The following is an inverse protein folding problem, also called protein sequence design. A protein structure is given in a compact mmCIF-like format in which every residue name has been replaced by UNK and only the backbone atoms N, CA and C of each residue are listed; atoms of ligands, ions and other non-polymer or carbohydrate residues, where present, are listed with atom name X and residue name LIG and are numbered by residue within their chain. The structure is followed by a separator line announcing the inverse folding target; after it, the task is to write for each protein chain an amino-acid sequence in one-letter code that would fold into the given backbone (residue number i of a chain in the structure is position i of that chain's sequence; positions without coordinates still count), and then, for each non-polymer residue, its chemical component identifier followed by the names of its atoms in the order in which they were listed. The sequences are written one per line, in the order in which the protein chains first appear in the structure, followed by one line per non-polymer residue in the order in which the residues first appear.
data_IF_525512839403
#
_entry.id   IF_525512839403
#
_cell.length_a   1.000
_cell.length_b   1.000
_cell.length_c   1.000
_cell.angle_alpha   90.00
_cell.angle_beta   90.00
_cell.angle_gamma   90.00
#
_symmetry.space_group_name_H-M   'P 1'
#
loop_
_entity.id
_entity.type
_entity.pdbx_description
1 polymer ?
#
# COMPACT_ATOMS: atom_id res chain seq x y z
N UNK A 1 3.27 -7.28 -36.11
CA UNK A 1 2.15 -8.33 -36.07
C UNK A 1 1.55 -8.11 -34.69
N UNK A 2 0.11 -8.11 -35.01
CA UNK A 2 -0.43 -8.39 -33.61
C UNK A 2 -0.93 -9.82 -33.05
N UNK A 3 -0.35 -10.24 -31.93
CA UNK A 3 -0.90 -11.49 -31.68
C UNK A 3 -1.94 -11.23 -30.29
N UNK A 4 -2.87 -12.22 -30.32
CA UNK A 4 -4.41 -12.15 -29.46
C UNK A 4 -4.33 -13.46 -29.30
N UNK A 5 -4.38 -13.42 -27.86
CA UNK A 5 -4.42 -14.86 -27.49
C UNK A 5 -5.81 -15.04 -26.24
N UNK A 6 -6.74 -15.11 -26.71
CA UNK A 6 -8.24 -15.37 -25.65
C UNK A 6 -8.28 -17.45 -25.65
N UNK A 7 -8.12 -17.15 -23.51
CA UNK A 7 -8.77 -18.80 -23.13
C UNK A 7 -10.23 -18.24 -22.83
N UNK A 8 -11.11 -18.99 -22.58
CA UNK A 8 -12.10 -19.06 -22.12
C UNK A 8 -12.40 -20.54 -21.27
N UNK A 9 -12.62 -21.20 -20.02
CA UNK A 9 -12.74 -21.86 -19.16
C UNK A 9 -14.17 -22.19 -18.48
N UNK A 10 -14.95 -22.80 -18.62
CA UNK A 10 -16.10 -22.94 -17.59
C UNK A 10 -15.98 -24.35 -16.79
N UNK A 11 -15.85 -24.62 -15.53
CA UNK A 11 -15.49 -25.57 -14.56
C UNK A 11 -16.61 -25.68 -13.48
N UNK A 12 -16.21 -27.07 -12.64
CA UNK A 12 -17.10 -27.30 -11.59
C UNK A 12 -16.03 -27.92 -10.41
N UNK A 13 -16.12 -27.30 -9.42
CA UNK A 13 -15.70 -27.74 -7.88
C UNK A 13 -16.88 -28.43 -7.28
N UNK A 14 -16.86 -29.51 -6.49
CA UNK A 14 -17.94 -30.05 -5.42
C UNK A 14 -16.88 -30.66 -4.49
N UNK A 15 -17.35 -29.85 -2.98
CA UNK A 15 -17.22 -30.77 -1.45
C UNK A 15 -18.13 -30.84 -1.41
N UNK A 16 -17.62 -32.43 -0.63
CA UNK A 16 -18.56 -33.16 0.43
C UNK A 16 -18.48 -33.06 2.11
N UNK A 17 -19.46 -32.94 2.46
CA UNK A 17 -19.28 -33.19 4.05
C UNK A 17 -19.18 -34.18 4.79
N UNK A 18 -18.32 -34.70 4.85
CA UNK A 18 -17.67 -35.81 5.50
C UNK A 18 -18.65 -36.35 6.66
N UNK A 19 -18.68 -35.16 7.39
CA UNK A 19 -18.62 -35.67 9.07
C UNK A 19 -20.22 -36.08 9.58
N UNK A 20 -21.42 -35.26 8.03
CA UNK A 20 -22.83 -35.06 8.31
C UNK A 20 -22.75 -36.76 7.31
N UNK A 21 -21.92 -36.93 6.37
CA UNK A 21 -22.14 -38.22 5.66
C UNK A 21 -22.16 -39.55 6.59
N UNK A 22 -21.18 -39.31 7.42
CA UNK A 22 -20.45 -40.81 8.67
C UNK A 22 -22.37 -40.77 9.38
N UNK A 23 -22.66 -39.57 9.85
CA UNK A 23 -23.96 -40.06 11.03
C UNK A 23 -24.97 -40.18 10.37
N UNK A 24 -25.42 -39.88 9.20
CA UNK A 24 -26.57 -39.92 7.86
C UNK A 24 -26.65 -41.28 7.49
N UNK A 25 -25.58 -41.18 7.25
CA UNK A 25 -25.12 -42.52 5.65
C UNK A 25 -25.09 -42.31 4.38
N UNK A 26 -25.36 -40.76 4.62
CA UNK A 26 -25.83 -40.43 2.90
C UNK A 26 -24.65 -39.20 2.47
N UNK A 27 -24.72 -39.03 1.52
CA UNK A 27 -23.29 -37.65 0.95
C UNK A 27 -23.89 -36.69 0.59
N UNK A 28 -24.10 -35.70 1.24
CA UNK A 28 -24.73 -34.61 0.37
C UNK A 28 -23.72 -33.95 0.32
N UNK A 29 -23.83 -32.85 -0.49
CA UNK A 29 -23.16 -31.98 -1.48
C UNK A 29 -23.20 -30.38 -0.29
N UNK A 30 -22.01 -30.53 0.04
CA UNK A 30 -22.12 -29.10 1.37
C UNK A 30 -21.63 -27.85 0.25
N UNK A 31 -20.95 -27.70 -0.44
CA UNK A 31 -20.65 -27.11 -1.56
C UNK A 31 -20.85 -27.06 -2.64
N UNK A 32 -21.04 -26.76 -3.55
CA UNK A 32 -21.64 -26.77 -5.33
C UNK A 32 -20.38 -25.41 -5.35
N UNK A 33 -19.56 -25.34 -6.29
CA UNK A 33 -19.03 -23.96 -7.07
C UNK A 33 -18.72 -24.36 -8.61
N UNK A 34 -19.31 -22.86 -9.02
CA UNK A 34 -19.19 -23.03 -10.43
C UNK A 34 -18.00 -21.99 -11.20
N UNK A 35 -17.57 -22.38 -11.66
CA UNK A 35 -15.89 -21.14 -11.89
C UNK A 35 -16.46 -20.95 -13.21
N UNK A 36 -16.40 -19.95 -13.61
CA UNK A 36 -16.01 -19.28 -15.12
C UNK A 36 -15.09 -18.46 -14.70
N UNK A 37 -13.61 -18.80 -16.32
CA UNK A 37 -12.68 -18.08 -16.10
C UNK A 37 -12.76 -17.45 -17.94
N UNK A 38 -12.04 -16.41 -17.88
CA UNK A 38 -11.72 -15.60 -19.12
C UNK A 38 -10.38 -15.47 -18.80
N UNK A 39 -9.38 -15.46 -20.11
CA UNK A 39 -8.39 -14.91 -19.49
C UNK A 39 -7.47 -14.19 -21.31
N UNK A 40 -7.01 -12.90 -21.88
CA UNK A 40 -6.41 -12.83 -22.90
C UNK A 40 -5.22 -12.06 -22.48
N UNK A 41 -4.54 -12.46 -23.03
CA UNK A 41 -3.01 -11.66 -24.19
C UNK A 41 -2.70 -10.93 -25.14
N UNK A 42 -2.52 -9.86 -25.35
CA UNK A 42 -2.42 -9.13 -26.47
C UNK A 42 -1.15 -8.20 -26.55
N UNK A 43 0.01 -8.90 -27.97
CA UNK A 43 1.39 -8.08 -27.59
C UNK A 43 0.99 -7.46 -28.51
N UNK A 44 1.66 -5.74 -28.49
CA UNK A 44 1.69 -4.67 -29.70
C UNK A 44 3.06 -4.84 -29.69
N UNK A 45 3.56 -3.82 -30.69
CA UNK A 45 5.20 -3.30 -30.48
C UNK A 45 5.38 -2.43 -29.20
N UNK A 46 4.77 -1.94 -28.55
CA UNK A 46 4.03 -0.91 -28.00
C UNK A 46 3.62 -0.85 -26.36
N UNK A 47 2.91 -2.11 -26.89
CA UNK A 47 1.98 -2.57 -25.63
C UNK A 47 1.78 -3.81 -25.30
N UNK A 48 1.98 -4.18 -24.34
CA UNK A 48 1.77 -5.95 -23.80
C UNK A 48 0.24 -5.31 -22.79
N UNK A 49 -0.94 -6.24 -22.93
CA UNK A 49 -1.88 -6.17 -22.22
C UNK A 49 -2.31 -7.86 -21.88
N UNK A 50 -2.26 -8.12 -20.36
CA UNK A 50 -2.99 -9.50 -20.25
C UNK A 50 -4.10 -8.97 -19.06
N UNK A 51 -5.44 -10.12 -19.28
CA UNK A 51 -6.62 -9.91 -18.64
C UNK A 51 -6.90 -10.89 -18.26
N UNK A 52 -7.52 -11.28 -16.86
CA UNK A 52 -7.72 -12.02 -16.40
C UNK A 52 -9.05 -11.80 -15.82
N UNK A 53 -10.07 -12.28 -15.69
CA UNK A 53 -11.54 -12.56 -15.50
C UNK A 53 -12.10 -13.62 -14.92
N UNK A 54 -12.24 -13.78 -13.39
CA UNK A 54 -12.46 -15.27 -13.08
C UNK A 54 -14.18 -14.74 -12.02
N UNK A 55 -15.16 -15.87 -12.40
CA UNK A 55 -16.07 -15.68 -11.23
C UNK A 55 -16.70 -17.01 -11.01
N UNK A 56 -16.75 -16.59 -9.59
CA UNK A 56 -17.22 -17.77 -8.91
C UNK A 56 -18.56 -18.09 -7.99
N UNK A 57 -19.65 -18.63 -8.05
CA UNK A 57 -21.01 -18.85 -8.00
C UNK A 57 -20.71 -20.33 -6.89
N UNK A 58 -20.90 -19.94 -5.52
CA UNK A 58 -20.89 -20.86 -4.66
C UNK A 58 -22.52 -20.82 -3.89
N UNK A 59 -22.65 -22.28 -3.82
CA UNK A 59 -24.09 -22.82 -3.35
C UNK A 59 -23.60 -23.61 -2.28
N UNK A 60 -24.12 -23.00 -0.91
CA UNK A 60 -24.14 -23.21 0.49
C UNK A 60 -25.25 -23.91 0.92
N UNK A 61 -25.12 -25.45 1.60
CA UNK A 61 -26.71 -25.90 1.80
C UNK A 61 -26.95 -25.19 3.13
N UNK A 62 -26.59 -24.49 3.43
CA UNK A 62 -26.79 -23.61 4.92
C UNK A 62 -26.72 -21.99 5.31
N UNK A 63 -25.62 -22.21 4.29
CA UNK A 63 -25.08 -20.12 4.22
C UNK A 63 -25.78 -19.31 3.21
N UNK A 64 -26.56 -19.94 2.41
CA UNK A 64 -26.95 -19.10 1.07
C UNK A 64 -25.63 -19.25 -0.34
N UNK A 65 -26.60 -18.94 -1.01
CA UNK A 65 -25.66 -18.40 -2.15
C UNK A 65 -24.58 -17.15 -2.14
N UNK A 66 -23.14 -17.63 -2.90
CA UNK A 66 -22.36 -16.66 -2.56
C UNK A 66 -22.08 -16.48 -4.19
N UNK A 67 -21.79 -14.99 -4.20
CA UNK A 67 -20.91 -14.86 -5.75
C UNK A 67 -19.90 -14.11 -5.01
N UNK A 68 -18.34 -14.44 -6.18
CA UNK A 68 -16.89 -14.44 -6.13
C UNK A 68 -16.69 -13.64 -7.46
N UNK A 69 -16.11 -12.40 -7.42
CA UNK A 69 -15.51 -12.03 -8.64
C UNK A 69 -14.12 -11.88 -8.59
N UNK A 70 -12.89 -12.42 -9.21
CA UNK A 70 -11.87 -12.09 -9.36
C UNK A 70 -11.08 -11.51 -10.69
N UNK A 71 -10.69 -10.24 -10.80
CA UNK A 71 -10.10 -9.83 -11.68
C UNK A 71 -8.78 -9.40 -12.04
N UNK A 72 -7.76 -9.19 -12.82
CA UNK A 72 -6.40 -8.79 -13.32
C UNK A 72 -6.54 -8.36 -14.75
N UNK A 73 -5.97 -7.16 -14.46
CA UNK A 73 -5.40 -6.54 -15.79
C UNK A 73 -4.57 -5.99 -15.48
N UNK A 74 -3.46 -6.06 -16.55
CA UNK A 74 -2.03 -5.44 -16.87
C UNK A 74 -1.45 -5.00 -17.86
N UNK A 75 -1.11 -3.98 -18.23
CA UNK A 75 -1.01 -3.05 -19.36
C UNK A 75 0.29 -2.63 -18.85
N UNK A 76 2.20 -3.07 -19.64
CA UNK A 76 3.22 -2.29 -19.99
C UNK A 76 3.13 -2.01 -21.39
N UNK A 77 3.17 -1.04 -21.09
CA UNK A 77 4.08 0.19 -22.64
C UNK A 77 4.90 0.60 -22.35
N UNK A 78 5.49 1.05 -24.19
CA UNK A 78 6.82 1.22 -24.29
C UNK A 78 8.22 0.69 -23.69
N UNK A 79 9.04 0.52 -23.84
CA UNK A 79 10.44 0.49 -23.20
C UNK A 79 11.20 1.66 -22.63
N UNK A 80 11.88 1.40 -22.07
CA UNK A 80 13.15 2.36 -21.65
C UNK A 80 14.30 3.04 -22.81
N UNK A 81 13.99 2.62 -23.47
CA UNK A 81 14.43 3.58 -24.91
C UNK A 81 13.95 4.66 -25.48
N UNK A 82 12.47 4.26 -25.02
CA UNK A 82 11.43 5.38 -25.73
C UNK A 82 11.04 6.44 -24.64
N UNK A 83 10.53 7.43 -25.25
CA UNK A 83 10.09 8.98 -24.82
C UNK A 83 8.67 8.83 -23.35
N UNK A 84 7.90 7.81 -23.67
CA UNK A 84 7.48 7.29 -22.45
C UNK A 84 7.15 5.44 -22.10
N UNK A 85 7.43 5.30 -20.72
CA UNK A 85 6.96 4.12 -20.97
C UNK A 85 6.83 3.82 -19.65
N UNK A 86 5.98 2.55 -18.97
CA UNK A 86 5.35 2.55 -17.51
C UNK A 86 4.58 1.21 -17.90
N UNK A 87 3.73 0.62 -16.74
CA UNK A 87 2.96 0.04 -16.34
C UNK A 87 1.75 -0.18 -15.75
N UNK A 88 0.66 -0.53 -15.82
CA UNK A 88 -0.65 -0.34 -15.14
C UNK A 88 -0.78 -1.76 -14.43
N UNK A 89 -1.52 -1.88 -13.51
CA UNK A 89 -1.83 -2.64 -12.91
C UNK A 89 -3.32 -2.60 -12.12
N UNK A 90 -4.13 -3.84 -12.57
CA UNK A 90 -5.50 -3.42 -11.51
C UNK A 90 -5.83 -4.53 -11.02
N UNK A 91 -6.21 -5.24 -9.94
CA UNK A 91 -7.35 -6.37 -8.91
C UNK A 91 -7.58 -5.74 -8.70
N UNK A 92 -9.06 -6.89 -8.53
CA UNK A 92 -9.98 -7.08 -8.04
C UNK A 92 -10.54 -8.64 -7.52
N UNK A 93 -10.83 -8.01 -6.17
CA UNK A 93 -11.39 -9.57 -5.67
C UNK A 93 -12.64 -9.62 -4.59
N UNK A 94 -13.23 -10.06 -4.16
CA UNK A 94 -14.31 -10.63 -3.50
C UNK A 94 -13.60 -11.97 -2.67
N UNK A 95 -13.37 -11.67 -0.86
CA UNK A 95 -13.45 -12.60 -0.25
C UNK A 95 -14.15 -12.67 1.05
N UNK A 96 -14.57 -14.06 1.19
CA UNK A 96 -15.59 -14.56 2.35
C UNK A 96 -14.61 -13.93 3.78
N UNK A 97 -14.87 -13.16 4.66
CA UNK A 97 -14.41 -12.45 5.63
C UNK A 97 -15.15 -13.01 6.81
N UNK A 98 -14.50 -13.86 7.87
CA UNK A 98 -15.27 -14.11 9.09
C UNK A 98 -14.96 -13.19 9.88
N UNK A 99 -16.33 -12.38 9.91
CA UNK A 99 -16.34 -11.17 11.17
C UNK A 99 -15.35 -11.88 12.33
N UNK A 100 -15.05 -10.77 13.61
CA UNK A 100 -14.65 -11.24 14.52
C UNK A 100 -15.18 -9.91 15.48
N UNK A 101 -15.65 -10.58 16.27
CA UNK A 101 -16.22 -9.66 17.92
C UNK A 101 -14.79 -9.74 19.26
N UNK A 102 -15.01 -8.89 19.85
CA UNK A 102 -13.99 -8.67 20.84
C UNK A 102 -14.99 -9.49 22.02
N UNK A 103 -14.01 -10.23 22.01
CA UNK A 103 -14.48 -11.51 23.43
C UNK A 103 -14.13 -10.72 24.44
N UNK A 104 -15.10 -10.49 25.74
CA UNK A 104 -14.47 -10.22 26.98
C UNK A 104 -14.86 -11.02 27.99
N UNK A 105 -14.21 -11.71 28.83
CA UNK A 105 -14.60 -12.72 30.44
C UNK A 105 -14.80 -11.74 31.82
N UNK A 106 -16.30 -12.21 32.17
CA UNK A 106 -16.53 -11.91 32.91
C UNK A 106 -14.93 -12.51 34.36
N UNK A 107 -14.92 -12.04 35.31
CA UNK A 107 -13.94 -11.41 36.31
C UNK A 107 -14.51 -11.24 37.59
N UNK A 108 -14.07 -11.55 38.59
CA UNK A 108 -14.77 -11.04 39.70
C UNK A 108 -14.84 -9.36 40.13
N UNK A 109 -16.12 -9.58 40.69
CA UNK A 109 -16.28 -7.58 40.26
C UNK A 109 -15.47 -6.74 40.75
N UNK A 110 -14.89 -5.77 39.93
CA UNK A 110 -13.90 -4.40 40.44
C UNK A 110 -12.74 -5.42 40.07
N UNK A 111 -12.09 -6.13 39.59
CA UNK A 111 -10.79 -6.94 39.34
C UNK A 111 -10.63 -7.15 37.32
N UNK A 112 -11.21 -6.24 37.04
CA UNK A 112 -11.03 -6.43 35.18
C UNK A 112 -10.48 -4.69 35.04
N UNK A 113 -10.37 -4.44 33.82
CA UNK A 113 -10.27 -3.64 33.12
C UNK A 113 -11.29 -2.89 32.13
N UNK A 114 -11.95 -3.69 31.90
CA UNK A 114 -13.72 -3.66 31.20
C UNK A 114 -14.58 -3.69 31.68
N UNK A 115 -15.34 -2.44 31.50
CA UNK A 115 -16.65 -2.51 32.49
C UNK A 115 -18.18 -2.48 31.04
N UNK A 116 -19.04 -2.83 30.94
CA UNK A 116 -20.15 -3.32 30.15
C UNK A 116 -21.04 -1.81 30.67
N UNK A 117 -21.17 -1.19 29.53
CA UNK A 117 -21.97 0.12 29.82
C UNK A 117 -24.15 -0.44 29.56
N UNK A 118 -24.47 -0.82 30.26
CA UNK A 118 -25.79 -1.27 30.21
C UNK A 118 -26.72 -0.32 29.43
N UNK A 119 -26.36 0.92 29.34
CA UNK A 119 -27.15 1.67 28.41
C UNK A 119 -27.13 1.79 27.12
N UNK A 120 -25.85 1.88 26.91
CA UNK A 120 -25.62 2.22 25.79
C UNK A 120 -24.75 0.43 24.71
N UNK A 121 -24.67 -0.27 25.72
CA UNK A 121 -24.54 -2.10 25.46
C UNK A 121 -23.13 -1.84 24.52
N UNK A 122 -22.23 -1.71 25.33
CA UNK A 122 -20.90 -1.30 24.70
C UNK A 122 -20.07 -1.72 26.00
N UNK A 123 -18.91 -2.28 25.61
CA UNK A 123 -18.05 -2.71 26.37
C UNK A 123 -17.07 -1.42 26.37
N UNK A 124 -16.50 -0.40 27.29
CA UNK A 124 -15.24 0.21 27.72
C UNK A 124 -14.36 -0.31 28.44
N UNK A 125 -13.58 -0.40 27.53
CA UNK A 125 -11.87 -0.82 28.04
C UNK A 125 -11.35 0.83 28.85
N UNK A 126 -10.64 -0.08 29.45
CA UNK A 126 -9.08 1.21 30.61
C UNK A 126 -9.36 1.78 31.49
N UNK A 127 -10.85 1.19 31.78
CA UNK A 127 -11.51 1.50 33.45
C UNK A 127 -10.70 0.81 34.60
N UNK A 128 -10.59 1.26 35.91
CA UNK A 128 -10.00 0.88 36.79
C UNK A 128 -11.49 0.23 37.73
N UNK A 129 -11.41 -0.77 38.26
CA UNK A 129 -11.87 -1.75 38.78
C UNK A 129 -13.32 -1.93 37.96
N UNK A 130 -13.02 -2.38 36.63
CA UNK A 130 -14.06 -3.43 35.76
C UNK A 130 -14.53 -4.52 35.91
N UNK A 131 -15.88 -5.30 35.32
CA UNK A 131 -16.00 -6.67 36.13
C UNK A 131 -15.88 -7.30 34.58
N UNK A 132 -14.55 -7.06 33.36
CA UNK A 132 -14.36 -7.84 32.82
C UNK A 132 -12.66 -7.67 32.14
N UNK A 133 -12.57 -8.56 31.53
CA UNK A 133 -11.01 -8.53 30.75
C UNK A 133 -11.32 -9.12 28.88
N UNK A 134 -10.35 -8.15 28.34
CA UNK A 134 -10.56 -8.33 26.67
C UNK A 134 -9.93 -10.11 27.15
N UNK A 135 -10.09 -10.66 26.26
CA UNK A 135 -9.68 -12.17 26.01
C UNK A 135 -9.07 -11.92 25.02
N UNK A 136 -9.86 -11.67 23.66
CA UNK A 136 -9.15 -11.33 22.40
C UNK A 136 -10.67 -11.28 21.62
N UNK A 137 -9.98 -11.65 19.87
CA UNK A 137 -10.61 -11.32 19.08
C UNK A 137 -11.54 -13.17 18.76
N UNK A 138 -12.87 -13.20 19.53
CA UNK A 138 -13.78 -14.63 18.74
C UNK A 138 -14.15 -14.27 17.61
N UNK A 139 -14.42 -15.60 17.09
CA UNK A 139 -15.41 -15.98 15.66
C UNK A 139 -16.65 -15.07 16.00
N UNK A 140 -17.44 -14.77 15.35
CA UNK A 140 -18.79 -13.81 15.77
C UNK A 140 -19.27 -15.18 14.57
N UNK A 141 -20.26 -16.22 15.12
CA UNK A 141 -21.25 -17.21 14.99
C UNK A 141 -22.60 -16.57 14.45
N UNK A 142 -22.56 -15.25 14.77
CA UNK A 142 -23.92 -14.52 14.81
C UNK A 142 -24.22 -14.06 13.65
N UNK A 143 -23.44 -13.25 13.57
CA UNK A 143 -23.12 -12.53 11.68
C UNK A 143 -22.72 -13.56 10.75
N UNK A 144 -21.84 -14.81 10.71
CA UNK A 144 -21.38 -15.57 9.78
C UNK A 144 -20.22 -14.28 9.40
N UNK A 145 -20.43 -15.12 7.53
CA UNK A 145 -18.65 -14.67 7.02
C UNK A 145 -19.60 -13.76 6.13
N UNK A 146 -19.06 -12.17 6.09
CA UNK A 146 -19.01 -11.48 5.58
C UNK A 146 -18.43 -11.28 4.31
N UNK A 147 -19.16 -11.15 3.42
CA UNK A 147 -18.30 -10.95 1.67
C UNK A 147 -17.18 -9.56 1.40
N UNK A 148 -16.38 -9.71 1.60
CA UNK A 148 -15.06 -8.56 1.48
C UNK A 148 -15.00 -8.33 0.16
N UNK A 149 -14.85 -7.12 -0.46
CA UNK A 149 -14.67 -6.59 -1.60
C UNK A 149 -13.22 -6.14 -1.54
N UNK A 150 -12.07 -6.77 -2.18
CA UNK A 150 -10.80 -5.56 -1.92
C UNK A 150 -10.24 -5.02 -3.97
N UNK A 151 -9.85 -4.24 -4.19
CA UNK A 151 -9.52 -3.55 -5.22
C UNK A 151 -8.13 -2.69 -4.84
N UNK A 152 -7.33 -3.15 -5.92
CA UNK A 152 -6.06 -2.59 -5.86
C UNK A 152 -5.82 -1.83 -7.42
N UNK A 153 -4.71 -0.45 -7.61
CA UNK A 153 -4.48 -0.17 -8.71
C UNK A 153 -3.08 0.12 -8.93
N UNK A 154 -2.35 0.11 -9.13
CA UNK A 154 -0.90 0.93 -9.48
C UNK A 154 -0.54 1.19 -10.97
N UNK A 155 0.03 2.17 -11.00
CA UNK A 155 0.55 2.81 -12.14
C UNK A 155 1.82 3.13 -11.80
N UNK A 156 2.96 2.94 -12.97
CA UNK A 156 3.92 3.46 -12.90
C UNK A 156 4.25 4.34 -14.42
N UNK A 157 4.76 5.40 -14.17
CA UNK A 157 5.02 6.45 -15.58
C UNK A 157 6.41 6.91 -15.76
N UNK A 158 7.19 6.66 -16.58
CA UNK A 158 8.55 7.59 -17.04
C UNK A 158 8.16 8.32 -18.32
N UNK A 159 8.49 9.45 -18.35
CA UNK A 159 8.72 10.38 -19.40
C UNK A 159 10.18 10.86 -19.30
N UNK A 160 10.53 10.93 -21.11
CA UNK A 160 11.78 11.33 -21.30
C UNK A 160 11.28 12.97 -22.15
N UNK A 161 11.17 13.89 -21.82
CA UNK A 161 10.85 15.06 -22.43
C UNK A 161 11.93 15.21 -23.75
N UNK A 162 12.65 15.11 -23.75
CA UNK A 162 13.73 15.28 -24.93
C UNK A 162 13.72 14.77 -26.05
N UNK A 163 13.22 12.99 -25.85
CA UNK A 163 12.98 11.93 -26.77
C UNK A 163 11.62 12.40 -27.27
N UNK A 164 10.42 13.08 -26.41
CA UNK A 164 9.54 13.97 -26.66
C UNK A 164 9.15 14.45 -27.84
N UNK A 165 10.36 15.10 -27.28
CA UNK A 165 10.59 16.77 -28.31
C UNK A 165 10.92 17.07 -29.40
N UNK A 166 11.94 15.92 -29.66
CA UNK A 166 13.25 15.96 -30.33
C UNK A 166 14.57 16.57 -30.06
N UNK A 167 14.31 17.06 -28.73
CA UNK A 167 15.13 18.18 -27.91
C UNK A 167 16.74 17.26 -28.10
N UNK A 168 17.63 17.63 -28.72
CA UNK A 168 19.07 16.96 -28.77
C UNK A 168 20.09 18.04 -28.03
N UNK A 169 19.57 19.22 -27.49
CA UNK A 169 20.54 19.99 -26.60
C UNK A 169 19.72 20.95 -25.73
N UNK A 170 20.48 20.73 -24.60
CA UNK A 170 20.31 22.03 -23.45
C UNK A 170 19.58 21.08 -22.52
N UNK A 171 18.92 21.76 -21.36
CA UNK A 171 18.71 21.07 -20.17
C UNK A 171 17.71 20.47 -20.08
N UNK A 172 16.66 19.98 -21.02
CA UNK A 172 15.76 19.10 -21.09
C UNK A 172 16.41 17.56 -21.07
N UNK A 173 16.97 17.78 -22.15
CA UNK A 173 17.86 16.24 -22.64
C UNK A 173 17.89 15.22 -21.53
N UNK A 174 18.18 15.87 -20.47
CA UNK A 174 19.40 14.74 -19.59
C UNK A 174 17.82 14.89 -18.16
N UNK A 175 16.40 15.55 -18.44
CA UNK A 175 15.16 15.60 -17.94
C UNK A 175 14.99 14.02 -17.85
N UNK A 176 14.64 13.74 -16.83
CA UNK A 176 13.34 12.41 -16.40
C UNK A 176 12.17 12.62 -15.43
N UNK A 177 11.10 12.85 -16.54
CA UNK A 177 9.50 12.89 -15.09
C UNK A 177 9.56 11.36 -14.53
N UNK A 178 8.80 11.12 -13.58
CA UNK A 178 8.59 9.77 -13.16
C UNK A 178 7.07 10.14 -12.50
N UNK A 179 6.15 9.32 -12.39
CA UNK A 179 5.02 9.22 -11.30
C UNK A 179 5.05 7.59 -11.22
N UNK A 180 4.95 7.55 -9.94
CA UNK A 180 3.82 6.10 -9.28
C UNK A 180 2.78 6.71 -8.29
N UNK A 181 2.02 5.58 -8.59
CA UNK A 181 0.57 5.83 -7.81
C UNK A 181 0.45 4.42 -7.73
N UNK A 182 -0.33 4.59 -6.55
CA UNK A 182 -0.52 3.09 -5.68
C UNK A 182 -1.78 3.14 -4.94
N UNK A 183 -3.07 2.57 -5.22
CA UNK A 183 -3.94 2.46 -4.06
C UNK A 183 -4.27 1.29 -3.90
N UNK A 184 -4.82 1.15 -2.52
CA UNK A 184 -5.99 -0.57 -2.65
C UNK A 184 -6.67 -0.10 -1.47
N UNK A 185 -7.80 -0.81 -1.63
CA UNK A 185 -8.80 -0.89 -0.83
C UNK A 185 -9.87 -1.99 -0.41
N UNK A 186 -10.43 -1.96 0.61
CA UNK A 186 -11.08 -3.08 1.35
C UNK A 186 -12.37 -2.61 1.96
N UNK A 187 -13.64 -3.38 1.14
CA UNK A 187 -14.52 -2.67 2.22
C UNK A 187 -15.58 -3.96 3.11
N UNK A 188 -15.46 -4.32 4.11
CA UNK A 188 -16.25 -5.54 4.79
C UNK A 188 -17.95 -5.25 4.88
N UNK A 189 -18.29 -3.99 4.69
CA UNK A 189 -20.01 -3.63 4.88
C UNK A 189 -20.58 -4.22 3.71
N UNK A 190 -19.94 -5.24 3.06
CA UNK A 190 -21.01 -5.86 1.62
C UNK A 190 -21.05 -5.30 0.72
N UNK A 191 -20.38 -4.13 1.15
CA UNK A 191 -20.12 -3.02 -0.83
C UNK A 191 -19.61 -3.64 -1.57
N UNK A 192 -19.82 -3.48 -2.80
CA UNK A 192 -18.89 -4.07 -4.19
C UNK A 192 -17.87 -3.23 -4.09
N UNK A 193 -16.58 -3.12 -4.08
CA UNK A 193 -15.09 -2.36 -4.38
C UNK A 193 -14.78 -2.30 -5.87
N UNK A 194 -15.87 -2.01 -6.68
CA UNK A 194 -15.07 -2.15 -8.17
C UNK A 194 -13.74 -1.42 -8.26
N UNK A 195 -13.63 0.09 -7.59
CA UNK A 195 -12.55 1.03 -8.39
C UNK A 195 -12.26 1.03 -6.47
N UNK A 196 -10.12 1.04 -6.78
CA UNK A 196 -10.06 1.52 -5.42
C UNK A 196 -9.94 3.16 -5.11
N UNK A 197 -9.82 2.84 -4.04
CA UNK A 197 -9.86 4.62 -3.69
C UNK A 197 -9.01 5.44 -4.20
N UNK A 198 -9.45 6.39 -4.95
CA UNK A 198 -8.09 7.20 -5.58
C UNK A 198 -7.78 8.77 -5.01
N UNK A 199 -9.00 8.69 -3.99
CA UNK A 199 -8.53 9.99 -3.19
C UNK A 199 -8.80 9.92 -1.79
N UNK A 200 -8.70 10.73 -1.11
CA UNK A 200 -8.33 10.24 0.35
C UNK A 200 -9.97 10.30 1.31
N UNK A 201 -10.87 11.00 0.50
CA UNK A 201 -12.05 11.23 0.89
C UNK A 201 -12.62 9.37 0.60
N UNK A 202 -12.33 8.90 -0.67
CA UNK A 202 -12.61 7.97 -0.99
C UNK A 202 -12.44 6.99 0.16
N UNK A 203 -11.11 6.82 0.10
CA UNK A 203 -10.27 6.23 1.72
C UNK A 203 -11.23 6.08 2.63
N UNK A 204 -11.76 6.94 3.08
CA UNK A 204 -12.00 7.52 3.95
C UNK A 204 -13.65 6.82 4.21
N UNK A 205 -14.15 6.20 3.11
CA UNK A 205 -16.03 6.18 3.07
C UNK A 205 -15.87 4.32 3.42
N UNK A 206 -14.37 4.00 3.16
CA UNK A 206 -14.49 1.95 2.98
C UNK A 206 -14.01 1.57 4.22
N UNK A 207 -13.71 0.18 4.99
CA UNK A 207 -12.97 -0.07 5.89
C UNK A 207 -11.36 -0.09 5.94
N UNK A 208 -11.07 -0.23 4.92
CA UNK A 208 -9.15 -0.33 5.44
C UNK A 208 -8.89 0.43 4.03
N UNK A 209 -7.93 0.38 3.86
CA UNK A 209 -6.88 0.51 2.47
C UNK A 209 -5.64 1.80 2.62
N UNK A 210 -5.09 1.91 1.43
CA UNK A 210 -3.74 2.51 1.03
C UNK A 210 -4.26 3.31 -0.26
N UNK A 211 -3.75 4.35 0.25
CA UNK A 211 -3.22 5.52 -1.24
C UNK A 211 -2.20 6.18 -1.25
N UNK A 212 -1.38 5.89 -2.17
CA UNK A 212 0.37 6.50 -2.06
C UNK A 212 0.04 7.17 -3.72
N UNK A 213 0.62 8.10 -3.93
CA UNK A 213 1.39 8.71 -4.92
C UNK A 213 2.84 9.17 -4.84
N UNK A 214 3.93 9.15 -5.48
CA UNK A 214 4.93 9.97 -5.55
C UNK A 214 5.40 10.21 -7.33
N UNK A 215 5.77 11.47 -7.34
CA UNK A 215 6.49 12.68 -8.61
C UNK A 215 7.81 12.28 -8.34
N UNK A 216 8.19 12.39 -9.59
CA UNK A 216 9.81 11.95 -9.82
C UNK A 216 10.52 13.47 -10.94
N UNK A 217 11.23 13.86 -10.45
CA UNK A 217 11.83 15.18 -11.36
C UNK A 217 13.49 14.53 -11.23
N UNK A 218 14.11 13.86 -12.20
CA UNK A 218 15.41 13.80 -11.64
C UNK A 218 16.17 14.66 -13.49
N UNK A 219 17.27 15.22 -13.19
CA UNK A 219 18.15 15.69 -14.37
C UNK A 219 19.24 15.42 -13.77
N UNK A 220 20.87 15.03 -14.83
CA UNK A 220 21.85 14.29 -15.09
C UNK A 220 22.29 15.30 -16.07
N UNK A 221 23.38 15.89 -15.77
CA UNK A 221 24.14 16.19 -16.39
C UNK A 221 25.34 16.20 -16.89
N UNK A 222 26.17 15.57 -18.30
CA UNK A 222 27.23 14.88 -18.60
C UNK A 222 28.26 15.90 -17.75
N UNK A 223 28.23 16.11 -17.14
CA UNK A 223 29.41 17.16 -16.58
C UNK A 223 29.62 16.64 -15.00
N UNK A 224 28.38 15.89 -14.75
CA UNK A 224 28.61 15.16 -13.93
C UNK A 224 28.10 15.99 -12.36
N UNK A 225 26.81 16.62 -13.00
CA UNK A 225 25.92 17.52 -11.89
C UNK A 225 24.71 16.63 -11.79
N UNK A 226 24.00 16.08 -10.79
CA UNK A 226 23.08 15.58 -10.92
C UNK A 226 21.69 16.73 -10.11
N UNK A 227 20.78 16.42 -10.00
CA UNK A 227 19.63 16.86 -9.08
C UNK A 227 18.29 15.92 -9.11
N UNK A 228 17.76 15.70 -7.99
CA UNK A 228 16.02 15.00 -8.33
C UNK A 228 15.68 15.49 -7.11
N UNK A 229 14.23 15.40 -7.48
CA UNK A 229 12.92 16.14 -6.83
C UNK A 229 12.04 15.01 -6.54
N UNK A 230 11.88 14.65 -5.59
CA UNK A 230 10.14 13.75 -5.10
C UNK A 230 9.38 14.61 -4.15
N UNK A 231 7.67 14.82 -4.79
CA UNK A 231 7.08 14.98 -3.77
C UNK A 231 5.90 13.65 -3.68
N UNK A 232 5.54 13.06 -2.85
CA UNK A 232 4.77 12.18 -2.40
C UNK A 232 4.05 12.60 -1.04
N UNK A 233 2.89 11.64 -1.41
CA UNK A 233 1.94 11.87 -0.71
C UNK A 233 1.51 10.00 -0.61
N UNK A 234 1.27 10.08 0.78
CA UNK A 234 0.94 8.70 1.49
C UNK A 234 -0.43 8.36 2.31
N UNK A 235 -1.36 7.88 2.17
CA UNK A 235 -2.80 8.01 3.03
C UNK A 235 -2.92 6.37 3.15
N UNK A 236 -3.48 6.32 4.63
CA UNK A 236 -3.52 4.64 5.33
C UNK A 236 -4.66 4.97 6.18
N UNK A 237 -5.58 3.78 6.22
CA UNK A 237 -6.91 4.38 6.47
C UNK A 237 -7.05 2.24 7.32
N UNK A 238 -6.51 2.14 8.80
CA UNK A 238 -6.67 0.97 9.28
C UNK A 238 -8.43 0.92 10.19
N UNK A 239 -9.16 -0.36 9.62
CA UNK A 239 -9.85 -0.95 10.67
C UNK A 239 -9.67 -1.76 11.57
N UNK A 240 -9.08 -1.28 13.10
CA UNK A 240 -8.39 -2.12 13.78
C UNK A 240 -9.45 -2.17 14.99
N UNK A 241 -9.15 -2.65 16.24
CA UNK A 241 -9.51 -2.27 17.46
C UNK A 241 -9.73 -0.35 17.71
N UNK A 242 -8.88 0.05 16.87
CA UNK A 242 -8.78 1.23 17.17
C UNK A 242 -8.66 1.81 15.82
N UNK A 243 -9.90 2.66 14.94
CA UNK A 243 -10.20 3.20 13.52
C UNK A 243 -9.15 4.30 13.73
N UNK A 244 -8.02 4.03 12.92
CA UNK A 244 -6.94 4.97 12.16
C UNK A 244 -7.30 5.64 10.79
N UNK A 245 -6.56 7.10 10.70
CA UNK A 245 -6.42 6.92 9.27
C UNK A 245 -5.13 8.26 9.18
N UNK A 246 -3.78 7.73 8.74
CA UNK A 246 -2.89 8.50 8.44
C UNK A 246 -2.73 9.35 6.93
N UNK A 247 -2.76 10.79 7.22
CA UNK A 247 -1.58 11.42 6.05
C UNK A 247 -0.41 11.65 6.48
N UNK A 248 0.08 11.22 5.73
CA UNK A 248 1.62 12.01 5.14
C UNK A 248 1.99 12.61 3.73
N UNK A 249 2.95 13.75 4.13
CA UNK A 249 3.16 14.31 2.80
C UNK A 249 5.03 14.50 3.17
N UNK A 250 5.44 14.14 1.70
CA UNK A 250 6.84 13.98 1.66
C UNK A 250 7.03 14.68 1.07
N UNK A 251 8.25 15.67 0.83
CA UNK A 251 9.03 16.05 -0.29
C UNK A 251 10.86 15.79 0.16
N UNK A 252 11.17 15.08 -0.95
CA UNK A 252 12.25 15.14 -1.22
C UNK A 252 13.05 15.36 -2.23
N UNK A 253 14.57 16.41 -1.81
CA UNK A 253 15.20 16.66 -3.00
C UNK A 253 17.32 16.26 -2.72
N UNK A 254 17.69 15.93 -3.18
CA UNK A 254 18.87 15.35 -3.83
C UNK A 254 19.53 16.29 -4.61
N UNK A 255 20.93 17.06 -4.60
CA UNK A 255 21.50 17.57 -5.26
C UNK A 255 23.29 16.60 -5.09
N UNK A 256 23.76 16.74 -6.38
CA UNK A 256 24.43 15.43 -6.87
C UNK A 256 26.15 16.18 -7.68
N UNK A 257 27.23 16.82 -7.25
CA UNK A 257 28.46 16.93 -8.31
C UNK A 257 30.18 16.33 -8.37
N UNK A 258 29.74 15.51 -9.15
CA UNK A 258 31.01 15.07 -9.57
C UNK A 258 31.92 15.80 -9.97
N UNK A 259 33.23 16.63 -8.67
CA UNK A 259 33.82 17.52 -8.67
C UNK A 259 35.33 17.48 -9.80
N UNK A 260 35.81 16.02 -9.15
CA UNK A 260 36.91 15.48 -10.50
C UNK A 260 36.38 14.01 -10.71
N UNK A 261 37.26 13.45 -11.39
CA UNK A 261 37.38 11.84 -11.50
C UNK A 261 36.68 11.10 -10.37
N UNK A 262 37.84 11.48 -8.92
CA UNK A 262 37.79 11.16 -7.99
C UNK A 262 37.23 11.63 -6.94
N UNK A 263 36.25 12.54 -6.93
CA UNK A 263 35.71 13.58 -5.94
C UNK A 263 34.27 13.58 -6.13
N UNK A 264 33.38 13.31 -5.36
CA UNK A 264 31.83 13.13 -5.54
C UNK A 264 31.29 14.04 -3.76
N UNK A 265 30.69 15.35 -4.48
CA UNK A 265 29.93 15.79 -3.62
C UNK A 265 28.43 15.72 -3.72
N UNK A 266 27.58 14.89 -2.56
CA UNK A 266 25.94 14.73 -1.92
C UNK A 266 25.51 15.73 -1.30
N UNK A 267 24.25 16.33 -1.70
CA UNK A 267 23.52 17.24 -0.50
C UNK A 267 22.35 15.69 -0.66
N UNK A 268 21.31 15.90 0.20
CA UNK A 268 20.05 15.40 -0.07
C UNK A 268 19.07 16.60 1.44
N UNK A 269 17.63 16.55 1.28
CA UNK A 269 16.96 17.33 2.22
C UNK A 269 15.60 16.35 1.97
N UNK A 270 15.19 16.30 3.38
CA UNK A 270 13.45 16.01 3.20
C UNK A 270 12.63 16.60 4.32
N UNK A 271 11.83 16.70 3.85
CA UNK A 271 10.71 17.13 4.61
C UNK A 271 9.24 16.45 4.89
N UNK A 272 8.89 15.93 5.73
CA UNK A 272 7.85 15.14 5.95
C UNK A 272 7.22 15.70 7.08
N UNK A 273 5.54 15.74 6.62
CA UNK A 273 4.31 16.42 7.14
C UNK A 273 3.57 14.76 7.37
N UNK A 274 2.92 14.95 8.61
CA UNK A 274 2.53 13.72 9.05
C UNK A 274 1.10 13.38 9.80
N UNK A 275 0.26 13.99 9.28
CA UNK A 275 -1.30 13.80 10.56
C UNK A 275 -1.76 12.53 10.68
N UNK A 276 -2.11 11.87 12.11
CA UNK A 276 -2.48 10.69 12.21
C UNK A 276 -3.85 11.27 12.77
N UNK A 277 -5.25 10.72 12.80
CA UNK A 277 -6.36 10.99 13.50
C UNK A 277 -6.91 9.29 13.72
N UNK A 278 -6.70 9.48 15.78
CA UNK A 278 -7.29 8.14 15.93
C UNK A 278 -7.99 8.68 17.17
N UNK A 279 -7.64 7.79 18.61
CA UNK A 279 -8.26 8.35 19.15
C UNK A 279 -7.82 9.95 19.86
N UNK A 280 -6.69 10.31 19.12
CA UNK A 280 -6.34 11.40 19.31
C UNK A 280 -5.40 11.59 18.37
N UNK A 281 -5.47 13.31 17.71
CA UNK A 281 -4.83 14.17 16.44
C UNK A 281 -3.67 14.18 16.78
N UNK A 282 -2.43 13.86 15.83
CA UNK A 282 -1.53 13.86 16.35
C UNK A 282 -1.10 14.58 14.97
N UNK A 283 -0.55 15.65 15.19
CA UNK A 283 0.36 16.35 13.67
C UNK A 283 1.88 16.06 14.35
N UNK A 284 3.12 15.67 13.40
CA UNK A 284 4.71 15.95 13.20
C UNK A 284 4.76 16.06 11.81
N UNK A 285 6.35 17.04 11.96
CA UNK A 285 6.86 17.75 10.91
C UNK A 285 8.26 16.74 11.01
N UNK A 286 8.78 16.39 10.46
CA UNK A 286 10.38 16.15 10.28
C UNK A 286 11.17 16.71 9.04
N UNK A 287 12.43 17.52 9.34
CA UNK A 287 13.35 17.82 8.36
C UNK A 287 14.72 16.96 8.55
N UNK A 288 14.88 16.41 7.56
CA UNK A 288 16.22 15.96 7.07
C UNK A 288 17.46 16.17 6.48
N UNK A 289 18.11 16.62 6.68
CA UNK A 289 19.40 16.91 5.82
C UNK A 289 20.43 16.18 6.02
N UNK A 290 21.03 15.77 4.83
CA UNK A 290 22.73 15.15 4.84
C UNK A 290 23.57 15.58 3.87
N UNK A 291 24.79 15.79 4.11
CA UNK A 291 25.82 16.00 3.35
C UNK A 291 26.93 14.46 3.11
N UNK A 292 26.97 14.58 2.26
CA UNK A 292 28.20 13.49 1.85
C UNK A 292 29.00 13.68 1.03
N UNK A 293 29.95 13.35 1.27
CA UNK A 293 31.96 13.49 0.43
C UNK A 293 32.41 11.94 -0.06
N UNK A 294 32.60 11.90 -1.14
CA UNK A 294 33.22 10.53 -1.61
C UNK A 294 34.43 11.30 -2.35
N UNK A 295 35.33 10.06 -1.85
CA UNK A 295 36.84 10.24 -2.55
C UNK A 295 36.91 8.65 -3.01
N UNK A 296 37.49 8.50 -3.81
CA UNK A 296 37.90 7.53 -4.76
C UNK A 296 39.44 7.26 -5.10
N UNK A 297 40.32 6.30 -4.24
CA UNK A 297 41.54 6.55 -4.21
C UNK A 297 42.33 5.37 -5.01
N UNK A 298 41.52 4.46 -5.39
CA UNK A 298 42.18 3.23 -6.05
C UNK A 298 40.87 3.15 -6.80
N UNK A 299 41.45 1.91 -7.82
CA UNK A 299 40.09 1.76 -8.60
C UNK A 299 39.09 0.44 -7.53
N UNK A 300 37.75 1.21 -7.90
CA UNK A 300 36.96 0.32 -6.33
C UNK A 300 36.81 0.42 -5.33
N UNK A 301 37.88 1.33 -4.32
CA UNK A 301 38.13 1.74 -3.37
C UNK A 301 37.61 3.07 -3.00
N UNK A 302 36.99 3.43 -1.75
CA UNK A 302 36.51 4.55 -1.77
C UNK A 302 36.18 5.19 -0.03
N UNK A 303 36.26 6.27 0.23
CA UNK A 303 36.03 7.01 1.79
C UNK A 303 34.93 7.67 1.60
N UNK A 304 33.59 7.90 2.27
CA UNK A 304 32.53 8.94 2.02
C UNK A 304 32.37 9.09 3.92
N UNK A 305 33.09 10.52 4.13
CA UNK A 305 32.47 10.52 5.19
C UNK A 305 31.30 11.66 5.02
N UNK A 306 30.22 11.30 6.15
CA UNK A 306 29.10 12.22 5.52
C UNK A 306 28.34 12.74 7.22
N UNK A 307 27.46 13.85 6.95
CA UNK A 307 26.91 14.44 8.22
C UNK A 307 25.32 14.67 7.80
N UNK A 308 24.62 13.88 9.10
CA UNK A 308 23.14 14.34 8.99
C UNK A 308 22.71 15.13 9.82
N UNK A 309 21.60 15.64 9.63
CA UNK A 309 20.97 16.47 10.66
C UNK A 309 19.23 16.44 10.59
N UNK A 310 18.45 15.98 11.30
CA UNK A 310 16.85 15.85 12.07
C UNK A 310 16.56 16.25 12.43
N UNK A 311 15.62 16.97 12.73
CA UNK A 311 14.96 17.84 13.36
C UNK A 311 13.57 17.86 13.38
N UNK A 312 12.58 17.08 14.40
CA UNK A 312 10.99 16.70 14.85
C UNK A 312 10.36 17.22 15.28
N UNK A 313 9.13 17.89 14.96
CA UNK A 313 8.36 18.58 16.20
C UNK A 313 7.21 18.54 15.89
N UNK A 314 6.34 18.42 16.67
CA UNK A 314 4.67 17.92 16.55
C UNK A 314 4.01 18.21 17.91
N UNK A 315 3.18 18.09 18.06
CA UNK A 315 1.99 18.70 19.09
C UNK A 315 0.28 17.56 18.83
N UNK A 316 0.10 17.39 19.71
CA UNK A 316 -1.24 16.63 19.53
C UNK A 316 -2.62 17.76 19.96
N UNK A 317 -3.83 17.26 20.14
CA UNK A 317 -4.77 18.38 20.36
C UNK A 317 -5.00 18.83 21.37
N UNK A 318 -4.25 18.54 22.52
CA UNK A 318 -4.37 18.96 23.81
C UNK A 318 -3.35 19.84 23.75
N UNK A 319 -2.20 20.43 23.15
CA UNK A 319 -1.49 20.97 23.29
C UNK A 319 0.02 20.55 23.77
N UNK A 320 0.17 19.77 23.73
CA UNK A 320 1.23 18.87 23.67
C UNK A 320 2.19 18.89 22.71
N UNK A 321 3.23 19.98 23.15
CA UNK A 321 4.30 20.23 22.20
C UNK A 321 5.78 19.16 22.37
N UNK A 322 6.47 18.36 21.67
CA UNK A 322 7.06 17.86 21.30
C UNK A 322 8.18 18.09 20.24
N UNK A 323 9.71 17.91 21.35
CA UNK A 323 11.02 18.19 19.66
C UNK A 323 11.74 17.10 19.87
N UNK A 324 12.43 16.81 18.65
CA UNK A 324 13.69 15.77 18.80
C UNK A 324 14.71 16.48 17.96
N UNK A 325 15.46 16.61 18.31
CA UNK A 325 17.08 16.86 17.03
C UNK A 325 17.86 15.66 17.55
N UNK A 326 18.65 14.96 15.93
CA UNK A 326 19.57 14.13 15.78
C UNK A 326 20.29 14.59 15.03
N UNK A 327 21.54 14.07 15.54
CA UNK A 327 22.84 14.58 14.96
C UNK A 327 23.78 13.45 14.14
N UNK A 328 24.17 12.95 13.78
CA UNK A 328 24.92 12.13 13.42
C UNK A 328 25.92 12.58 12.46
N UNK A 329 27.22 11.86 12.43
CA UNK A 329 28.05 11.65 11.88
C UNK A 329 28.44 9.85 10.89
N UNK A 330 28.71 10.18 9.99
CA UNK A 330 28.82 8.84 8.80
C UNK A 330 30.49 8.73 8.80
N UNK A 331 31.32 7.49 9.02
CA UNK A 331 32.38 7.14 7.97
C UNK A 331 32.06 6.14 7.47
N UNK A 332 32.23 6.02 6.04
CA UNK A 332 31.72 4.59 5.02
C UNK A 332 32.78 4.51 4.59
N UNK A 333 33.71 3.22 4.42
CA UNK A 333 34.91 2.64 4.02
C UNK A 333 34.49 1.20 2.93
N UNK A 334 34.38 1.90 1.34
CA UNK A 334 33.68 0.61 0.50
C UNK A 334 34.66 0.62 -0.72
N UNK A 335 34.24 -0.67 -1.23
CA UNK A 335 34.44 -1.03 -2.43
C UNK A 335 33.67 -1.53 -3.57
N UNK A 336 33.75 -0.81 -4.55
CA UNK A 336 33.03 -0.96 -5.52
C UNK A 336 33.82 -1.98 -6.64
N UNK A 337 33.31 -3.19 -7.25
CA UNK A 337 34.01 -3.83 -8.89
C UNK A 337 33.27 -3.22 -9.81
#
# INVERSE_FOLDING_TARGET
DVGWNIREALGTKRAKNRERAEREGEWEDSLVTYVWQQSADANWKYLQLTHMLQYEYSKLAEEGDQDAWVGELNANFGNRNECVYGNVAYKLGMTEEQTYVSVYKAVAPGTGDVRYDSLTGVFIEGVDNGDFVYEGKGRNDSVGAVLASNSAFSANLELKPAQAFGVKHGILRDIVLGGLFSSEGEDTTGKHLYFPPVTSSALRDISSGTLSWEGRLEWSHPRGFSASYSPGADYEKMLSSYSYFRESFRHEATLGMQVKENHYVGASGQLETVDLTALQVLEWKTRDGSLRYRYSFLDGFHVEPGARLRYGDGHDEVGYEFDALLREGSLRIGYER
#
